data_IF_144812041124
#
_entry.id   IF_144812041124
#
_cell.length_a   1.000
_cell.length_b   1.000
_cell.length_c   1.000
_cell.angle_alpha   90.00
_cell.angle_beta   90.00
_cell.angle_gamma   90.00
#
_symmetry.space_group_name_H-M   'P 1'
#
loop_
_entity.id
_entity.type
_entity.pdbx_description
1 polymer ?
#
# COMPACT_ATOMS: atom_id res chain seq x y z
N UNK A 1 -43.51 20.25 -9.95
CA UNK A 1 -42.57 20.27 -9.90
C UNK A 1 -41.86 19.60 -8.40
N UNK A 2 -42.15 19.70 -7.33
CA UNK A 2 -41.92 19.32 -6.20
C UNK A 2 -41.10 18.05 -6.25
N UNK A 3 -41.54 17.11 -7.26
CA UNK A 3 -40.92 16.11 -7.25
C UNK A 3 -39.37 15.69 -7.75
N UNK A 4 -38.97 16.54 -8.98
CA UNK A 4 -38.19 16.85 -9.76
C UNK A 4 -36.95 17.14 -8.55
N UNK A 5 -37.10 17.90 -7.37
CA UNK A 5 -36.17 18.23 -6.39
C UNK A 5 -35.74 17.11 -5.73
N UNK A 6 -36.76 16.25 -4.84
CA UNK A 6 -36.23 14.46 -4.10
C UNK A 6 -35.70 13.64 -5.27
N UNK A 7 -35.85 13.91 -6.79
CA UNK A 7 -35.06 12.57 -7.05
C UNK A 7 -33.50 13.25 -7.52
N UNK A 8 -33.25 14.87 -7.20
CA UNK A 8 -32.01 15.08 -7.60
C UNK A 8 -31.12 14.98 -6.19
N UNK A 9 -31.98 14.94 -4.89
CA UNK A 9 -31.30 14.47 -3.83
C UNK A 9 -31.34 13.52 -3.33
N UNK A 10 -31.69 12.45 -4.05
CA UNK A 10 -31.42 11.04 -3.75
C UNK A 10 -30.14 11.23 -4.57
N UNK A 11 -29.77 11.42 -5.76
CA UNK A 11 -28.26 10.69 -6.29
C UNK A 11 -27.02 11.76 -5.67
N UNK A 12 -27.41 12.82 -4.21
CA UNK A 12 -25.84 13.25 -4.21
C UNK A 12 -25.46 12.01 -2.76
N UNK A 13 -26.50 11.59 -2.38
CA UNK A 13 -26.20 10.40 -1.22
C UNK A 13 -25.84 8.65 -1.68
N UNK A 14 -25.34 8.97 -2.78
CA UNK A 14 -24.64 7.37 -3.17
C UNK A 14 -23.00 7.95 -4.21
N UNK A 15 -22.67 9.44 -3.48
CA UNK A 15 -21.06 9.65 -3.88
C UNK A 15 -19.96 9.57 -2.62
N UNK A 16 -20.64 8.92 -1.95
CA UNK A 16 -20.17 9.28 -0.43
C UNK A 16 -18.84 7.81 -0.35
N UNK A 17 -18.93 6.99 -0.60
CA UNK A 17 -18.43 5.46 0.49
C UNK A 17 -17.11 5.21 -1.26
N UNK A 18 -17.05 5.64 -2.20
CA UNK A 18 -16.38 5.16 -3.14
C UNK A 18 -14.85 4.90 -2.97
N UNK A 19 -14.34 6.22 -2.18
CA UNK A 19 -12.70 6.30 -2.00
C UNK A 19 -12.48 5.39 -0.57
N UNK A 20 -12.97 5.04 0.32
CA UNK A 20 -13.31 4.00 1.26
C UNK A 20 -13.18 2.68 0.36
N UNK A 21 -14.08 2.16 -0.04
CA UNK A 21 -13.69 0.95 -1.09
C UNK A 21 -12.52 0.42 -1.94
N UNK A 22 -12.04 1.89 -2.37
CA UNK A 22 -10.76 1.99 -3.15
C UNK A 22 -9.82 1.36 -2.19
N UNK A 23 -10.01 2.11 -1.16
CA UNK A 23 -8.70 2.16 0.06
C UNK A 23 -8.85 0.44 0.68
N UNK A 24 -10.09 -0.01 0.59
CA UNK A 24 -10.25 -1.41 1.40
C UNK A 24 -9.51 -2.65 0.65
N UNK A 25 -9.51 -2.35 -0.82
CA UNK A 25 -9.50 -2.93 -2.17
C UNK A 25 -7.82 -2.86 -2.55
N UNK A 26 -7.25 -1.75 -2.36
CA UNK A 26 -5.59 -1.77 -2.06
C UNK A 26 -4.99 -2.31 -0.43
N UNK A 27 -5.94 -2.12 0.51
CA UNK A 27 -5.08 -2.87 1.60
C UNK A 27 -4.58 -4.01 1.37
N UNK A 28 -6.06 -4.89 1.02
CA UNK A 28 -6.59 -6.58 0.65
C UNK A 28 -5.07 -6.44 -0.05
N UNK A 29 -4.92 -6.00 -1.35
CA UNK A 29 -4.25 -6.76 -2.64
C UNK A 29 -2.55 -6.47 -1.71
N UNK A 30 -2.47 -5.72 -1.12
CA UNK A 30 -0.86 -5.44 -0.03
C UNK A 30 -0.71 -6.89 0.52
N UNK A 31 -2.20 -7.37 1.91
CA UNK A 31 -1.87 -8.04 2.39
C UNK A 31 -2.00 -9.61 1.71
N UNK A 32 -2.68 -9.56 0.47
CA UNK A 32 -2.70 -11.07 -0.16
C UNK A 32 -1.34 -10.98 -0.99
N UNK A 33 -0.54 -10.11 -1.24
CA UNK A 33 1.17 -10.20 -1.84
C UNK A 33 1.61 -11.11 -1.06
N UNK A 34 2.17 -12.18 -1.60
CA UNK A 34 3.07 -13.16 -1.59
C UNK A 34 4.55 -12.44 -1.87
N UNK A 35 5.33 -12.25 -1.19
CA UNK A 35 6.50 -11.79 -1.81
C UNK A 35 6.93 -12.53 -2.02
N UNK A 36 7.81 -14.00 -1.41
CA UNK A 36 8.43 -15.60 -1.69
C UNK A 36 8.19 -16.94 -1.16
N UNK A 37 8.34 -17.58 -1.67
CA UNK A 37 8.03 -19.15 -1.91
C UNK A 37 9.24 -19.60 -0.75
N UNK A 38 8.29 -19.74 0.57
CA UNK A 38 9.04 -20.05 1.56
C UNK A 38 9.59 -22.02 1.65
N UNK A 39 9.21 -22.19 0.90
CA UNK A 39 9.76 -23.85 0.45
C UNK A 39 11.38 -23.55 -0.73
N UNK A 40 10.85 -22.85 -1.78
CA UNK A 40 12.40 -22.27 -2.45
C UNK A 40 13.47 -21.41 -1.69
N UNK A 41 13.03 -20.74 -0.70
CA UNK A 41 13.89 -19.81 0.28
C UNK A 41 13.46 -19.79 1.55
N UNK A 42 13.81 -20.76 2.49
CA UNK A 42 13.13 -21.13 3.88
C UNK A 42 14.32 -20.03 4.60
N UNK A 43 15.15 -18.94 3.74
CA UNK A 43 15.84 -18.42 5.15
C UNK A 43 15.53 -16.59 4.68
N UNK A 44 14.52 -16.63 3.70
CA UNK A 44 14.74 -15.53 3.16
C UNK A 44 15.18 -15.30 1.68
N UNK A 45 14.60 -14.77 1.04
CA UNK A 45 14.81 -14.69 -0.59
C UNK A 45 15.67 -12.56 -0.87
N UNK A 46 17.11 -12.43 -0.40
CA UNK A 46 17.47 -11.77 -0.28
C UNK A 46 18.22 -11.22 -1.78
N UNK A 47 17.73 -11.95 -3.06
CA UNK A 47 17.84 -11.41 -4.17
C UNK A 47 17.51 -10.24 -4.88
N UNK A 48 18.19 -9.60 -5.78
CA UNK A 48 18.17 -7.80 -6.08
C UNK A 48 16.97 -8.45 -6.69
N UNK A 49 16.55 -8.84 -7.74
CA UNK A 49 15.19 -9.47 -8.80
C UNK A 49 14.24 -9.30 -7.85
N UNK A 50 14.18 -10.42 -6.22
CA UNK A 50 13.49 -9.93 -5.36
C UNK A 50 12.81 -8.57 -5.07
N UNK A 51 14.01 -7.98 -4.17
CA UNK A 51 13.63 -6.37 -3.87
C UNK A 51 13.41 -5.86 -5.00
N UNK A 52 13.57 -5.37 -6.06
CA UNK A 52 13.05 -5.47 -7.19
C UNK A 52 11.54 -5.20 -7.49
N UNK A 53 11.17 -6.68 -7.53
CA UNK A 53 9.69 -7.07 -7.94
C UNK A 53 8.91 -6.30 -6.75
N UNK A 54 9.53 -6.30 -5.47
CA UNK A 54 8.76 -5.69 -4.47
C UNK A 54 8.33 -4.21 -4.24
N UNK A 55 9.48 -3.49 -4.76
CA UNK A 55 9.55 -2.12 -5.16
C UNK A 55 8.66 -1.89 -5.96
N UNK A 56 8.42 -2.90 -7.36
CA UNK A 56 7.32 -2.19 -8.33
C UNK A 56 5.77 -2.16 -8.54
N UNK A 57 5.88 -3.96 -7.37
CA UNK A 57 4.75 -3.71 -6.35
C UNK A 57 4.72 -2.58 -5.70
N UNK A 58 4.89 -2.04 -4.57
CA UNK A 58 4.94 -0.84 -3.75
C UNK A 58 4.62 0.25 -4.96
N UNK A 59 5.32 0.67 -5.96
CA UNK A 59 5.23 1.76 -6.69
C UNK A 59 3.46 1.60 -7.54
N UNK A 60 3.38 0.48 -7.75
CA UNK A 60 1.52 0.01 -8.01
C UNK A 60 0.84 0.33 -7.44
N UNK A 61 1.05 -0.18 -6.30
CA UNK A 61 -0.25 0.64 -5.30
C UNK A 61 -0.22 1.89 -4.32
N UNK A 62 0.95 2.46 -4.88
CA UNK A 62 0.70 3.54 -4.76
C UNK A 62 0.41 4.79 -5.43
N UNK A 63 0.40 4.25 -6.79
CA UNK A 63 -0.14 4.91 -8.17
C UNK A 63 -1.96 4.74 -7.73
N UNK A 64 -2.29 3.81 -7.01
CA UNK A 64 -3.37 3.25 -6.94
C UNK A 64 -3.94 4.15 -5.46
N UNK A 65 -3.25 4.85 -4.68
CA UNK A 65 -3.68 5.48 -3.56
C UNK A 65 -3.45 7.14 -4.04
N UNK A 66 -2.52 7.28 -4.67
CA UNK A 66 -2.90 8.91 -5.73
C UNK A 66 -4.39 9.07 -6.53
N UNK A 67 -4.88 8.12 -6.44
CA UNK A 67 -6.09 8.20 -7.14
C UNK A 67 -7.54 8.63 -5.92
N UNK A 68 -7.32 8.27 -4.87
CA UNK A 68 -7.81 8.52 -3.68
C UNK A 68 -7.61 10.19 -3.01
N UNK A 69 -9.18 10.54 -3.12
CA UNK A 69 -9.68 11.86 -2.12
C UNK A 69 -9.71 11.40 -0.65
N UNK A 70 -8.38 12.02 -0.18
CA UNK A 70 -8.26 11.96 1.60
C UNK A 70 -8.92 12.57 1.92
N UNK A 71 -10.58 13.52 1.70
CA UNK A 71 -10.57 14.37 1.95
C UNK A 71 -11.73 13.66 2.01
N UNK A 72 -12.76 12.90 1.53
CA UNK A 72 -13.51 11.57 1.38
C UNK A 72 -13.28 10.55 2.65
N UNK A 73 -12.39 10.27 3.12
CA UNK A 73 -11.69 9.34 4.15
C UNK A 73 -12.27 9.88 5.60
N UNK A 74 -12.67 8.80 6.27
CA UNK A 74 -12.78 9.23 7.66
C UNK A 74 -11.75 9.30 8.62
N UNK A 75 -11.73 9.08 9.48
CA UNK A 75 -10.31 9.50 10.53
C UNK A 75 -9.63 7.79 10.25
N UNK A 76 -10.20 6.94 10.74
CA UNK A 76 -9.34 6.10 10.86
C UNK A 76 -8.74 5.34 9.16
N UNK A 77 -9.55 5.34 8.52
CA UNK A 77 -8.82 5.26 6.95
C UNK A 77 -7.94 6.28 6.71
N UNK A 78 -8.04 7.55 7.07
CA UNK A 78 -6.78 8.58 6.70
C UNK A 78 -5.71 7.61 7.11
N UNK A 79 -6.19 7.45 8.86
CA UNK A 79 -4.59 7.05 9.03
C UNK A 79 -4.18 5.57 8.69
N UNK A 80 -4.79 4.90 8.34
CA UNK A 80 -4.56 3.80 7.11
C UNK A 80 -3.92 4.20 5.71
N UNK A 81 -4.62 5.47 5.27
CA UNK A 81 -3.94 5.47 4.12
C UNK A 81 -2.21 6.00 4.09
N UNK A 82 -2.33 6.74 5.22
CA UNK A 82 -0.97 7.19 5.69
C UNK A 82 0.18 6.20 5.94
N UNK A 83 -0.47 4.81 6.96
CA UNK A 83 0.54 4.12 7.37
C UNK A 83 0.58 3.22 5.71
N UNK A 84 -0.24 2.96 5.01
CA UNK A 84 0.05 2.17 3.99
C UNK A 84 1.18 3.01 3.13
N UNK A 85 0.62 4.08 2.70
CA UNK A 85 1.66 4.61 2.04
C UNK A 85 3.13 5.38 2.53
N UNK A 86 3.18 5.08 3.57
CA UNK A 86 4.77 4.82 4.62
C UNK A 86 5.15 3.90 4.15
N UNK A 87 4.77 2.94 4.41
CA UNK A 87 5.16 1.25 4.36
C UNK A 87 5.73 1.34 3.16
N UNK A 88 4.62 1.60 1.78
CA UNK A 88 4.97 1.01 0.52
C UNK A 88 6.31 2.01 0.42
N UNK A 89 6.06 3.33 0.47
CA UNK A 89 7.51 4.36 0.29
C UNK A 89 9.15 3.57 0.65
N UNK A 90 8.88 3.23 1.91
CA UNK A 90 10.19 2.47 2.73
C UNK A 90 10.17 1.18 1.94
N UNK A 91 9.33 0.48 1.15
CA UNK A 91 10.16 -0.64 0.41
C UNK A 91 10.51 0.23 -0.71
N UNK A 92 10.50 0.98 -1.31
CA UNK A 92 10.75 1.57 -2.26
C UNK A 92 12.46 2.44 -2.26
N UNK A 93 12.08 2.86 -0.92
CA UNK A 93 13.11 3.62 -0.71
C UNK A 93 14.51 2.05 0.16
N UNK A 94 13.96 1.22 0.50
CA UNK A 94 15.33 0.02 0.71
C UNK A 94 15.47 -0.41 -0.49
N UNK A 95 15.27 -0.85 -1.86
CA UNK A 95 15.55 -0.83 -2.75
C UNK A 95 16.50 0.26 -3.51
N UNK A 96 15.79 1.51 -3.54
CA UNK A 96 16.64 2.81 -4.16
C UNK A 96 17.88 3.09 -3.46
N UNK A 97 17.83 2.94 -2.45
CA UNK A 97 19.23 3.26 -1.51
C UNK A 97 19.96 2.02 -1.38
N UNK A 98 20.31 0.68 -2.13
CA UNK A 98 20.63 -0.71 -2.39
C UNK A 98 20.45 -1.15 -0.68
N UNK A 99 19.90 -0.75 -0.19
CA UNK A 99 19.36 -1.42 1.72
C UNK A 99 19.90 -2.63 1.81
N UNK A 100 19.64 -3.79 0.74
CA UNK A 100 19.85 -4.62 0.76
C UNK A 100 20.97 -5.46 0.84
N UNK A 101 22.07 -4.78 0.04
CA UNK A 101 23.45 -5.11 0.10
C UNK A 101 24.17 -4.43 1.14
N UNK A 102 23.62 -4.34 2.59
CA UNK A 102 24.32 -4.04 3.38
C UNK A 102 23.66 -4.84 4.98
N UNK A 103 24.31 -6.12 4.72
CA UNK A 103 22.90 -7.05 5.56
C UNK A 103 23.87 -6.05 7.35
N UNK A 104 24.83 -5.09 7.67
CA UNK A 104 25.70 -4.87 8.73
C UNK A 104 24.91 -3.79 9.51
N UNK A 105 23.90 -3.07 8.49
CA UNK A 105 23.12 -1.88 9.10
C UNK A 105 21.64 -2.86 9.75
N UNK A 106 21.74 -3.29 9.71
CA UNK A 106 20.16 -3.71 10.23
C UNK A 106 20.08 -4.10 11.36
N UNK A 107 19.54 -4.38 12.90
CA UNK A 107 19.03 -5.04 13.58
C UNK A 107 18.92 -6.27 13.56
N UNK A 108 18.46 -6.99 12.37
CA UNK A 108 18.69 -8.18 12.08
C UNK A 108 19.73 -8.90 11.08
N UNK A 109 21.01 -7.92 11.43
CA UNK A 109 22.07 -8.32 10.68
C UNK A 109 23.33 -9.29 11.46
N UNK A 110 24.21 -10.05 10.54
CA UNK A 110 24.98 -11.00 10.75
C UNK A 110 25.82 -11.04 12.06
N UNK A 111 25.62 -9.84 12.12
CA UNK A 111 26.99 -8.73 12.93
C UNK A 111 26.35 -8.75 14.56
N UNK A 112 25.90 -9.67 15.45
CA UNK A 112 25.34 -9.33 16.90
C UNK A 112 27.06 -9.34 17.57
N UNK A 113 27.38 -8.41 17.55
CA UNK A 113 28.59 -8.01 18.52
C UNK A 113 28.12 -8.17 20.59
#
# INVERSE_FOLDING_TARGET
MKYKIIFLSIFILFSCNHDNEKLDAIIIEYQNHEGYNYEDYPLGNFSEEYFKAEKEFAESLLLKLDDIDITNLDENDNISYELLSFVLSDIIAYYDFERFLNPLLSDSGFIVV
#
